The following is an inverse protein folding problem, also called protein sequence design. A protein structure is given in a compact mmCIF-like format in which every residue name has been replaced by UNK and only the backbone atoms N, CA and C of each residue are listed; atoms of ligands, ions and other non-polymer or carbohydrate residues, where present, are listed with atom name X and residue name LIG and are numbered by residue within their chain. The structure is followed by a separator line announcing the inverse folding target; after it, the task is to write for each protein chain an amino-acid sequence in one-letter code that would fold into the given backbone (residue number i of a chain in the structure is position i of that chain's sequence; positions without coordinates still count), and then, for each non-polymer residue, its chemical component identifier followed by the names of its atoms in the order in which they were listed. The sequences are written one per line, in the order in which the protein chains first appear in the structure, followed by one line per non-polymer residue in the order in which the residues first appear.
data_IF_223898310210
#
_entry.id   IF_223898310210
#
_cell.length_a   1.000
_cell.length_b   1.000
_cell.length_c   1.000
_cell.angle_alpha   90.00
_cell.angle_beta   90.00
_cell.angle_gamma   90.00
#
_symmetry.space_group_name_H-M   'P 1'
#
loop_
_entity.id
_entity.type
_entity.pdbx_description
1 polymer ?
#
# COMPACT_ATOMS: atom_id res chain seq x y z
N UNK A 1 13.26 10.81 0.81
CA UNK A 1 11.99 11.65 1.30
C UNK A 1 11.43 11.35 2.52
N UNK A 2 10.53 12.48 2.68
CA UNK A 2 10.34 12.14 3.99
C UNK A 2 8.57 11.06 4.23
N UNK A 3 9.18 10.32 5.33
CA UNK A 3 8.09 9.53 5.81
C UNK A 3 7.30 8.95 7.08
N UNK A 4 6.12 8.96 7.02
CA UNK A 4 5.69 8.85 8.86
C UNK A 4 5.43 7.54 9.00
N UNK A 5 6.25 7.11 10.38
CA UNK A 5 6.66 5.69 10.49
C UNK A 5 5.44 5.69 12.04
N UNK A 6 4.89 5.03 12.87
CA UNK A 6 3.94 4.77 13.75
C UNK A 6 4.91 3.80 14.79
N UNK A 7 5.06 4.23 16.16
CA UNK A 7 6.13 3.97 17.03
C UNK A 7 5.02 3.31 17.88
N UNK A 8 3.47 3.38 18.23
CA UNK A 8 2.86 2.86 19.29
C UNK A 8 2.53 3.91 20.27
N UNK A 9 2.09 3.35 21.26
CA UNK A 9 2.21 4.31 22.40
C UNK A 9 1.41 5.85 22.27
N UNK A 10 0.60 6.02 21.28
CA UNK A 10 0.13 6.78 20.59
C UNK A 10 1.25 8.39 20.07
N UNK A 11 2.21 7.84 19.87
CA UNK A 11 3.76 8.36 19.11
C UNK A 11 3.71 7.97 17.67
N UNK A 12 4.32 9.10 17.06
CA UNK A 12 4.45 8.65 15.51
C UNK A 12 5.80 9.87 15.20
N UNK A 13 6.65 9.72 14.56
CA UNK A 13 7.75 10.29 13.57
C UNK A 13 7.92 10.38 12.54
N UNK A 14 8.61 11.74 12.04
CA UNK A 14 8.45 11.68 10.81
C UNK A 14 9.89 11.46 10.82
N UNK A 15 10.58 10.33 9.69
CA UNK A 15 11.66 9.84 9.41
C UNK A 15 12.20 10.14 7.78
N UNK A 16 13.28 10.08 7.37
CA UNK A 16 14.12 9.96 6.34
C UNK A 16 14.32 8.65 5.62
N UNK A 17 13.67 8.93 4.34
CA UNK A 17 14.01 7.38 3.69
C UNK A 17 14.69 7.96 2.55
N UNK A 18 15.43 6.83 1.65
CA UNK A 18 15.60 6.81 0.36
C UNK A 18 14.42 6.97 -0.51
N UNK A 19 14.53 8.12 -1.48
CA UNK A 19 13.74 7.85 -2.31
C UNK A 19 13.51 6.21 -3.15
N UNK A 20 12.46 5.43 -3.22
CA UNK A 20 12.32 4.41 -3.85
C UNK A 20 12.67 4.35 -5.34
N UNK A 21 13.48 3.64 -6.06
CA UNK A 21 13.64 2.86 -7.19
C UNK A 21 12.80 1.63 -7.58
N UNK A 22 12.09 1.66 -8.48
CA UNK A 22 10.98 0.20 -9.20
C UNK A 22 12.09 -0.94 -9.23
N UNK A 23 12.03 -2.01 -9.00
CA UNK A 23 12.30 -3.20 -9.31
C UNK A 23 11.86 -3.61 -10.84
N UNK A 24 12.12 -4.65 -11.72
CA UNK A 24 11.66 -5.04 -12.72
C UNK A 24 10.13 -4.47 -12.58
N UNK A 25 9.52 -5.58 -11.77
CA UNK A 25 8.21 -6.07 -11.86
C UNK A 25 7.28 -4.95 -10.88
N UNK A 26 8.14 -3.70 -10.48
CA UNK A 26 7.46 -2.54 -9.60
C UNK A 26 7.11 -1.15 -10.43
N UNK A 27 5.97 -0.41 -10.09
CA UNK A 27 5.83 0.88 -10.33
C UNK A 27 6.23 2.08 -8.98
N UNK A 28 6.58 3.25 -9.10
CA UNK A 28 6.66 3.88 -8.22
C UNK A 28 5.18 4.87 -8.17
N UNK A 29 4.62 5.07 -7.67
CA UNK A 29 3.79 6.33 -7.21
C UNK A 29 4.06 7.22 -6.55
N UNK A 30 3.80 8.43 -7.35
CA UNK A 30 3.54 9.46 -6.39
C UNK A 30 2.09 9.71 -6.05
N UNK A 31 2.02 9.84 -4.83
CA UNK A 31 1.00 9.75 -3.33
C UNK A 31 0.19 11.04 -3.55
N UNK A 32 -0.88 11.51 -4.44
CA UNK A 32 -2.08 12.30 -3.97
C UNK A 32 -2.98 12.21 -2.99
N UNK A 33 -3.07 11.26 -2.26
CA UNK A 33 -3.85 10.84 -1.09
C UNK A 33 -3.62 9.68 -0.27
N UNK A 34 -3.36 9.98 0.64
CA UNK A 34 -3.54 8.56 1.91
C UNK A 34 -4.58 8.76 2.83
N UNK A 35 -5.50 7.66 2.97
CA UNK A 35 -6.17 7.71 3.57
C UNK A 35 -5.36 7.20 5.48
N UNK A 36 -6.79 7.23 6.15
CA UNK A 36 -5.94 6.59 7.38
C UNK A 36 -7.18 5.94 7.75
N UNK A 37 -7.48 4.34 7.99
CA UNK A 37 -7.97 3.40 8.49
C UNK A 37 -7.98 3.21 9.88
N UNK A 38 -9.42 2.79 10.33
CA UNK A 38 -9.27 2.06 11.98
C UNK A 38 -7.83 1.28 12.13
N UNK A 39 -7.70 0.32 11.50
CA UNK A 39 -6.12 -0.35 11.86
C UNK A 39 -4.99 0.83 12.08
N UNK A 40 -4.61 1.77 11.37
CA UNK A 40 -3.53 2.77 11.68
C UNK A 40 -3.83 3.31 12.73
N UNK A 41 -5.03 3.88 13.43
CA UNK A 41 -5.29 3.93 14.83
C UNK A 41 -4.62 2.96 16.30
N UNK A 42 -5.21 1.80 15.38
CA UNK A 42 -4.51 0.52 16.33
C UNK A 42 -3.12 0.47 16.53
N UNK A 43 -2.63 0.60 15.42
CA UNK A 43 -1.35 0.80 15.18
C UNK A 43 -0.49 1.80 16.11
N UNK A 44 -1.36 3.11 16.01
CA UNK A 44 -0.58 4.64 17.23
C UNK A 44 -0.70 3.69 18.05
N UNK A 45 -1.78 3.68 18.60
CA UNK A 45 -2.10 3.41 19.94
C UNK A 45 -1.66 2.07 20.53
N UNK A 46 -1.16 1.00 19.50
CA UNK A 46 -0.48 -0.36 19.98
C UNK A 46 0.76 -0.14 21.49
N UNK A 47 0.85 -0.88 22.72
CA UNK A 47 2.31 -0.33 23.40
C UNK A 47 3.32 -1.32 22.44
N UNK A 48 3.64 -0.49 22.10
CA UNK A 48 5.18 -1.03 20.82
C UNK A 48 5.10 -0.98 19.77
N UNK A 49 3.81 -0.44 19.12
CA UNK A 49 3.90 -0.05 17.40
C UNK A 49 2.93 -1.65 16.85
N UNK A 50 3.33 -1.57 15.63
CA UNK A 50 2.96 -2.91 14.58
C UNK A 50 3.34 -3.84 15.58
N UNK A 51 5.03 -3.99 15.83
CA UNK A 51 5.32 -5.46 15.92
C UNK A 51 4.50 -6.05 17.13
N UNK A 52 4.44 -4.89 17.78
CA UNK A 52 3.82 -5.57 19.10
C UNK A 52 2.42 -6.73 18.73
N UNK A 53 1.96 -5.74 17.95
CA UNK A 53 0.65 -6.65 17.64
C UNK A 53 1.32 -8.28 16.70
N UNK A 54 2.36 -8.84 16.41
CA UNK A 54 2.70 -9.87 15.56
C UNK A 54 2.75 -9.30 14.23
N UNK A 55 2.39 -8.05 13.79
CA UNK A 55 2.97 -7.56 12.35
C UNK A 55 4.09 -6.58 12.14
N UNK A 56 4.85 -6.96 11.35
CA UNK A 56 5.96 -6.68 11.07
C UNK A 56 7.10 -7.73 11.09
N UNK A 57 8.13 -7.59 10.66
CA UNK A 57 9.30 -8.42 10.49
C UNK A 57 10.35 -7.06 11.69
N UNK A 58 11.53 -7.51 11.25
CA UNK A 58 12.77 -6.79 11.71
C UNK A 58 12.69 -5.30 12.08
N UNK A 59 13.39 -4.71 13.33
CA UNK A 59 13.17 -3.84 14.07
C UNK A 59 13.49 -2.20 12.81
N UNK A 60 12.83 -2.42 11.74
CA UNK A 60 13.14 -1.50 10.90
C UNK A 60 11.80 -0.43 10.64
N UNK A 61 12.22 0.60 10.40
CA UNK A 61 11.10 1.30 10.38
C UNK A 61 10.39 1.33 9.35
N UNK A 62 9.18 1.15 9.39
CA UNK A 62 7.86 1.34 8.18
C UNK A 62 7.40 2.43 7.85
N UNK A 63 7.29 3.22 6.64
CA UNK A 63 6.52 4.23 6.25
C UNK A 63 5.15 3.77 6.56
N UNK A 64 4.17 4.21 7.33
CA UNK A 64 2.09 3.70 7.44
C UNK A 64 1.75 4.09 6.26
N UNK A 65 0.21 3.93 6.19
CA UNK A 65 -0.38 3.89 5.30
C UNK A 65 -0.97 3.00 4.13
N UNK A 66 -1.84 2.26 4.33
CA UNK A 66 -2.18 1.39 3.85
C UNK A 66 -3.82 1.59 2.44
N UNK A 67 -3.88 2.94 2.56
CA UNK A 67 -4.87 3.35 1.71
C UNK A 67 -4.38 4.65 0.91
N UNK A 68 -3.15 4.44 -0.03
CA UNK A 68 -2.85 4.76 -1.12
C UNK A 68 -3.38 4.96 -2.09
N UNK A 69 -3.86 5.89 -2.98
CA UNK A 69 -4.37 6.68 -4.47
C UNK A 69 -2.66 8.04 -5.09
N UNK A 70 -2.62 7.61 -5.95
CA UNK A 70 -1.72 8.68 -6.76
C UNK A 70 -1.60 8.78 -8.29
N UNK A 71 -0.40 9.02 -8.40
CA UNK A 71 -0.31 8.41 -10.39
C UNK A 71 1.41 8.36 -10.38
N UNK A 72 1.08 6.91 -11.30
CA UNK A 72 2.80 6.17 -11.93
C UNK A 72 3.10 7.35 -12.71
N UNK A 73 5.38 7.36 -11.97
CA UNK A 73 5.70 8.03 -12.12
C UNK A 73 7.08 7.71 -12.81
N UNK A 74 7.22 6.17 -12.23
CA UNK A 74 8.12 5.12 -12.54
C UNK A 74 7.71 4.15 -12.76
N UNK A 75 8.05 3.22 -14.00
CA UNK A 75 7.96 1.91 -14.21
C UNK A 75 9.02 1.15 -14.60
N UNK A 76 9.23 -0.11 -13.98
CA UNK A 76 9.72 -1.29 -14.29
C UNK A 76 9.99 -2.20 -15.30
N UNK A 77 11.43 -2.68 -15.86
CA UNK A 77 12.00 -3.10 -16.85
C UNK A 77 11.18 -4.01 -17.59
N UNK A 78 10.46 -5.00 -16.87
CA UNK A 78 9.29 -5.98 -16.62
C UNK A 78 7.89 -5.70 -16.86
N UNK A 79 7.20 -4.76 -16.50
CA UNK A 79 6.01 -4.53 -16.47
C UNK A 79 5.47 -3.89 -18.48
N UNK A 80 4.50 -4.34 -18.64
CA UNK A 80 3.92 -4.89 -19.71
C UNK A 80 3.28 -3.27 -19.97
N UNK A 81 3.98 -2.13 -21.11
CA UNK A 81 3.83 -0.84 -21.58
C UNK A 81 2.22 -0.79 -21.93
N UNK A 82 1.45 -2.03 -22.43
CA UNK A 82 -0.17 -1.92 -22.22
C UNK A 82 -0.99 -1.52 -21.01
N UNK A 83 -0.10 -2.47 -20.47
CA UNK A 83 -1.08 -2.50 -18.60
C UNK A 83 -0.73 -1.02 -18.09
N UNK A 84 -0.07 -0.10 -18.14
CA UNK A 84 0.15 0.97 -17.43
C UNK A 84 1.02 2.16 -18.29
N UNK A 85 0.87 3.26 -17.79
CA UNK A 85 1.65 4.62 -17.89
C UNK A 85 2.37 5.49 -17.33
N UNK A 86 3.18 6.31 -17.59
CA UNK A 86 3.55 7.40 -16.73
C UNK A 86 2.53 8.33 -16.42
N UNK A 87 1.72 8.76 -15.23
CA UNK A 87 0.58 9.57 -15.40
C UNK A 87 -0.52 9.00 -14.60
N UNK A 88 -0.56 8.09 -15.32
CA UNK A 88 -1.80 7.05 -14.73
C UNK A 88 -1.97 7.12 -13.41
N UNK A 89 -3.60 7.05 -13.22
CA UNK A 89 -4.65 7.69 -11.92
C UNK A 89 -4.26 6.09 -11.46
N UNK A 90 -4.04 5.97 -10.17
CA UNK A 90 -4.33 4.85 -9.71
C UNK A 90 -4.55 4.48 -8.42
N UNK A 91 -5.38 3.43 -7.89
CA UNK A 91 -5.11 3.16 -6.68
C UNK A 91 -4.27 1.64 -5.90
N UNK A 92 -4.05 1.38 -5.17
CA UNK A 92 -3.42 0.26 -4.59
C UNK A 92 -3.50 -0.38 -3.55
N UNK A 93 -3.70 -2.26 -4.18
CA UNK A 93 -3.99 -2.96 -2.71
C UNK A 93 -3.27 -3.06 -2.20
N UNK A 94 -3.39 -3.41 -0.86
CA UNK A 94 -2.06 -3.42 0.11
C UNK A 94 -1.79 -4.52 0.38
N UNK A 95 -2.23 -5.34 0.20
CA UNK A 95 -1.89 -6.91 0.87
C UNK A 95 -0.99 -7.35 -1.09
N UNK A 96 -0.03 -7.78 -1.05
CA UNK A 96 0.55 -8.63 -2.05
C UNK A 96 0.97 -10.75 -1.53
N UNK A 97 0.27 -11.11 -2.57
CA UNK A 97 0.31 -12.44 -2.22
C UNK A 97 1.10 -13.05 -3.28
N UNK A 98 1.22 -14.56 -3.37
CA UNK A 98 1.95 -15.04 -4.61
C UNK A 98 1.53 -14.89 -6.02
N UNK A 99 0.86 -14.32 -6.49
CA UNK A 99 0.21 -13.50 -7.64
C UNK A 99 -0.30 -14.94 -8.40
N UNK A 100 -0.37 -16.59 -8.11
CA UNK A 100 -0.42 -17.18 -8.92
C UNK A 100 -1.71 -18.61 -8.42
N UNK A 101 -2.12 -18.56 -7.02
CA UNK A 101 -3.11 -19.28 -6.46
C UNK A 101 -4.44 -18.91 -6.96
N UNK A 102 -5.30 -19.55 -6.65
CA UNK A 102 -7.05 -19.03 -7.13
C UNK A 102 -7.24 -17.79 -6.73
N UNK A 103 -7.04 -17.51 -4.82
CA UNK A 103 -7.05 -16.38 -4.10
C UNK A 103 -6.56 -15.17 -4.95
N UNK A 104 -5.58 -15.25 -5.04
CA UNK A 104 -4.69 -14.20 -6.18
C UNK A 104 -5.23 -14.54 -6.96
N UNK A 105 -5.35 -14.92 -8.00
CA UNK A 105 -5.72 -14.71 -9.55
C UNK A 105 -6.88 -14.11 -9.55
N UNK A 106 -8.02 -14.27 -8.33
CA UNK A 106 -9.36 -14.05 -7.88
C UNK A 106 -9.60 -12.40 -7.37
N UNK A 107 -8.32 -12.06 -7.29
CA UNK A 107 -8.75 -10.89 -6.48
C UNK A 107 -8.55 -10.73 -5.12
N UNK A 108 -8.54 -11.74 -4.03
CA UNK A 108 -8.08 -11.49 -2.97
C UNK A 108 -6.52 -12.28 -2.10
N UNK A 109 -5.71 -11.49 -2.66
CA UNK A 109 -4.44 -11.81 -2.34
C UNK A 109 -3.91 -11.87 -0.54
N UNK A 110 -4.97 -10.84 -0.09
CA UNK A 110 -5.11 -11.29 1.82
C UNK A 110 -5.63 -13.02 1.95
N UNK A 111 -6.08 -13.81 1.13
CA UNK A 111 -6.08 -15.13 1.46
C UNK A 111 -5.38 -15.95 0.87
N UNK A 112 -4.02 -15.42 0.69
CA UNK A 112 -3.19 -15.93 -0.52
C UNK A 112 -2.74 -17.45 -0.04
N UNK A 113 -2.26 -18.56 -0.57
CA UNK A 113 -2.04 -20.25 0.46
C UNK A 113 -0.93 -20.32 0.47
N UNK A 114 -0.11 -19.31 -0.27
CA UNK A 114 1.32 -19.11 -0.15
C UNK A 114 1.67 -18.41 1.16
N UNK A 115 0.58 -17.92 1.75
CA UNK A 115 0.84 -16.82 2.92
C UNK A 115 1.16 -15.23 2.02
N UNK A 116 0.59 -14.05 2.81
CA UNK A 116 0.63 -12.99 2.59
C UNK A 116 2.21 -12.22 2.55
N UNK A 117 2.90 -12.11 1.43
CA UNK A 117 4.03 -11.99 1.33
C UNK A 117 4.39 -10.25 2.13
N UNK A 118 3.76 -9.41 1.74
CA UNK A 118 3.60 -7.84 2.66
C UNK A 118 2.47 -7.79 2.52
N UNK A 119 2.26 -6.47 3.52
CA UNK A 119 1.21 -5.66 3.53
C UNK A 119 1.75 -4.59 3.74
N UNK A 120 1.48 -3.82 2.76
CA UNK A 120 2.10 -2.30 2.73
C UNK A 120 1.22 -1.26 3.78
N UNK A 121 2.73 -0.57 3.90
CA UNK A 121 1.64 0.26 5.42
C UNK A 121 2.23 -0.35 6.60
N UNK A 122 2.37 -1.68 7.16
CA UNK A 122 2.59 -2.59 7.87
C UNK A 122 4.21 -2.84 8.00
N UNK A 123 4.21 -4.22 6.94
CA UNK A 123 5.58 -5.03 6.97
C UNK A 123 6.20 -4.47 6.22
N UNK A 124 5.57 -3.64 4.71
CA UNK A 124 6.38 -3.19 3.35
C UNK A 124 6.18 -1.34 4.09
N UNK A 125 6.69 -0.60 2.77
CA UNK A 125 6.22 0.67 2.93
C UNK A 125 5.21 1.10 2.44
N UNK A 126 4.60 1.87 3.14
CA UNK A 126 3.38 2.55 2.95
C UNK A 126 3.17 3.85 2.52
N UNK A 127 1.98 4.36 2.29
CA UNK A 127 1.76 5.53 1.68
C UNK A 127 1.58 7.31 2.28
N UNK A 128 1.97 7.01 3.40
CA UNK A 128 2.37 8.54 4.16
C UNK A 128 3.37 9.03 3.77
N UNK A 129 3.89 9.08 2.79
CA UNK A 129 5.00 9.80 2.19
C UNK A 129 4.93 10.11 0.69
N UNK A 130 5.52 10.63 0.09
CA UNK A 130 5.49 11.63 -1.15
C UNK A 130 5.69 10.44 -2.36
N UNK A 131 6.46 9.36 -2.20
CA UNK A 131 6.67 8.14 -3.09
C UNK A 131 6.04 7.13 -2.80
N UNK A 132 5.49 5.86 -2.90
CA UNK A 132 5.38 4.60 -2.97
C UNK A 132 5.68 3.49 -3.80
N UNK A 133 6.92 2.69 -3.64
CA UNK A 133 6.98 1.25 -4.42
C UNK A 133 6.28 0.34 -4.58
N UNK A 134 5.31 -0.50 -6.07
CA UNK A 134 3.62 -0.48 -5.89
C UNK A 134 4.19 -1.82 -6.63
N UNK A 135 4.19 -3.40 -6.25
CA UNK A 135 4.22 -4.10 -7.02
C UNK A 135 3.05 -4.29 -8.55
N UNK A 136 3.25 -4.43 -9.67
CA UNK A 136 1.89 -4.19 -10.70
C UNK A 136 1.04 -4.67 -10.85
N UNK A 137 1.17 -6.06 -9.80
CA UNK A 137 0.13 -6.95 -9.67
C UNK A 137 -0.75 -6.38 -8.52
N UNK A 138 -0.51 -5.25 -7.54
CA UNK A 138 -1.30 -4.95 -6.86
C UNK A 138 -1.98 -3.57 -7.28
N UNK A 139 -2.02 -2.65 -8.51
CA UNK A 139 -2.34 -1.60 -8.56
C UNK A 139 -3.88 -1.79 -9.24
N UNK A 140 -4.68 -0.66 -8.83
CA UNK A 140 -5.82 -0.57 -9.31
C UNK A 140 -6.07 0.47 -10.07
N UNK A 141 -6.66 0.59 -11.41
CA UNK A 141 -6.83 1.75 -12.27
C UNK A 141 -7.98 2.71 -11.09
N UNK A 142 -7.96 4.17 -11.65
CA UNK A 142 -8.67 5.26 -10.99
C UNK A 142 -9.56 5.52 -12.23
N UNK A 143 -10.71 5.73 -12.01
CA UNK A 143 -11.08 6.35 -12.95
C UNK A 143 -11.26 7.90 -13.05
N UNK A 144 -11.22 8.64 -13.80
CA UNK A 144 -10.92 10.16 -14.32
C UNK A 144 -11.86 11.22 -13.49
N UNK A 145 -13.05 10.47 -13.35
CA UNK A 145 -14.30 10.81 -12.76
C UNK A 145 -13.93 10.55 -11.57
N UNK A 146 -13.32 9.84 -10.48
CA UNK A 146 -12.88 9.73 -9.09
C UNK A 146 -11.95 10.99 -8.53
N UNK A 147 -12.47 11.51 -7.25
CA UNK A 147 -10.89 11.74 -6.49
C UNK A 147 -10.65 11.04 -6.25
N UNK A 148 -8.69 11.79 -6.60
CA UNK A 148 -7.87 10.98 -5.56
C UNK A 148 -8.13 10.61 -3.49
N UNK A 149 -8.88 11.55 -2.94
CA UNK A 149 -9.04 11.95 -2.10
C UNK A 149 -10.17 10.06 -1.54
N UNK A 150 -10.83 10.30 -2.93
CA UNK A 150 -12.13 9.13 -2.71
C UNK A 150 -11.81 7.87 -3.45
N UNK A 151 -10.61 7.60 -4.07
CA UNK A 151 -10.00 6.62 -4.64
C UNK A 151 -8.99 6.07 -3.25
N UNK A 152 -8.67 7.28 -2.90
CA UNK A 152 -7.71 6.55 -0.88
C UNK A 152 -8.51 5.87 -0.13
N UNK A 153 -9.94 6.35 -0.03
CA UNK A 153 -11.07 5.77 1.00
C UNK A 153 -11.41 4.31 0.36
N UNK A 154 -11.75 4.69 -1.24
CA UNK A 154 -11.96 3.28 -1.70
C UNK A 154 -10.72 2.29 -1.39
N UNK A 155 -9.41 2.27 -1.15
CA UNK A 155 -8.54 1.61 -1.46
C UNK A 155 -8.84 0.03 -0.56
N UNK A 156 -8.79 0.72 0.71
CA UNK A 156 -9.28 -0.15 1.91
C UNK A 156 -10.64 -0.02 2.52
N UNK A 157 -10.68 0.55 3.09
CA UNK A 157 -12.20 1.17 4.10
C UNK A 157 -13.91 0.47 3.20
N UNK A 158 -13.87 1.42 1.83
CA UNK A 158 -14.81 1.12 1.22
C UNK A 158 -15.10 -0.66 0.66
N UNK A 159 -13.48 -0.53 0.06
CA UNK A 159 -13.26 -1.95 -0.70
C UNK A 159 -13.94 -3.30 0.38
N UNK A 160 -13.69 -3.09 1.48
CA UNK A 160 -13.48 -3.96 2.62
C UNK A 160 -15.15 -4.45 2.76
N UNK A 161 -15.83 -2.84 3.04
CA UNK A 161 -17.30 -2.79 3.44
C UNK A 161 -18.14 -3.80 2.33
N UNK A 162 -17.65 -3.33 0.70
CA UNK A 162 -17.98 -4.27 -0.30
C UNK A 162 -17.72 -5.64 -0.64
N UNK A 163 -16.61 -6.18 -0.28
CA UNK A 163 -16.46 -7.52 -0.52
C UNK A 163 -17.25 -8.32 0.98
N UNK A 164 -17.36 -7.32 2.22
CA UNK A 164 -17.63 -8.30 2.95
C UNK A 164 -19.95 -8.46 2.56
N UNK A 165 -20.13 -7.87 1.92
CA UNK A 165 -21.47 -7.94 1.02
C UNK A 165 -21.73 -8.69 -0.08
N UNK A 166 -20.39 -9.53 -1.02
CA UNK A 166 -20.47 -10.61 -1.48
C UNK A 166 -20.11 -11.79 -1.21
#
# INVERSE_FOLDING_TARGET
MKGIVFLGNKKLEIQNFEDPTPGPDEVILEIQASGMCGSDLKFYRANGGPSSLGLGGDDKPVIAGHEPCGTIVEIGSNVPKNLVFKGMRVMHHHYQGCGTCVHCSTGWQQLCDDGVKAVFGVTGHGAHAKYMKCPISTIVPLRDDISFIAGAAISCGTGTAWGALD
#
